data_IF_757617252891
#
_entry.id   IF_757617252891
#
_cell.length_a   1.000
_cell.length_b   1.000
_cell.length_c   1.000
_cell.angle_alpha   90.00
_cell.angle_beta   90.00
_cell.angle_gamma   90.00
#
_symmetry.space_group_name_H-M   'P 1'
#
loop_
_entity.id
_entity.type
_entity.pdbx_description
1 polymer ?
#
# COMPACT_ATOMS: atom_id res chain seq x y z
N UNK A 1 -8.95 24.72 -5.77
CA UNK A 1 -9.63 23.88 -4.48
C UNK A 1 -8.90 22.79 -4.38
N UNK A 2 -7.53 22.89 -3.50
CA UNK A 2 -6.95 22.08 -3.17
C UNK A 2 -7.09 21.73 -1.31
N UNK A 3 -7.49 22.52 -0.68
CA UNK A 3 -6.95 23.02 0.44
C UNK A 3 -8.01 22.08 1.86
N UNK A 4 -9.10 21.34 1.05
CA UNK A 4 -9.98 20.67 1.49
C UNK A 4 -9.43 19.38 1.99
N UNK A 5 -8.17 18.38 1.06
CA UNK A 5 -8.32 17.09 1.22
C UNK A 5 -7.06 16.97 2.25
N UNK A 6 -5.79 18.26 2.69
CA UNK A 6 -4.70 17.75 3.10
C UNK A 6 -5.42 17.64 4.62
N UNK A 7 -6.56 18.65 4.67
CA UNK A 7 -7.19 18.49 5.76
C UNK A 7 -7.95 17.15 6.31
N UNK A 8 -8.45 16.56 5.73
CA UNK A 8 -8.43 15.13 6.10
C UNK A 8 -7.75 14.30 6.75
N UNK A 9 -6.22 13.92 6.00
CA UNK A 9 -5.52 13.53 7.07
C UNK A 9 -4.82 13.49 8.25
N UNK A 10 -4.92 15.04 8.35
CA UNK A 10 -4.89 15.63 9.59
C UNK A 10 -5.69 16.04 10.57
N UNK A 11 -7.18 15.84 10.14
CA UNK A 11 -8.45 16.55 11.45
C UNK A 11 -8.52 14.76 11.72
N UNK A 12 -8.62 14.05 10.84
CA UNK A 12 -8.96 12.22 11.32
C UNK A 12 -7.53 12.23 12.28
N UNK A 13 -6.86 12.68 12.34
CA UNK A 13 -6.07 11.96 13.54
C UNK A 13 -5.85 12.71 14.58
N UNK A 14 -7.33 13.86 14.48
CA UNK A 14 -7.42 14.87 15.72
C UNK A 14 -8.44 14.00 16.53
N UNK A 15 -9.52 13.33 15.83
CA UNK A 15 -10.61 13.06 16.43
C UNK A 15 -10.74 11.90 16.86
N UNK A 16 -9.41 11.10 17.28
CA UNK A 16 -9.16 9.76 18.18
C UNK A 16 -8.26 9.99 19.03
N UNK A 17 -8.01 10.92 19.63
CA UNK A 17 -7.41 10.92 20.89
C UNK A 17 -8.05 11.87 21.46
N UNK A 18 -8.97 11.71 22.79
CA UNK A 18 -9.61 12.96 23.72
C UNK A 18 -8.35 13.10 25.17
N UNK A 19 -7.44 13.35 23.91
CA UNK A 19 -6.08 13.85 25.21
C UNK A 19 -5.07 15.00 24.85
N UNK A 20 -5.71 16.13 25.78
CA UNK A 20 -5.15 17.24 25.20
C UNK A 20 -3.86 17.48 25.42
N UNK A 21 -2.92 16.73 25.81
CA UNK A 21 -1.83 16.72 26.31
C UNK A 21 -0.36 16.89 24.92
N UNK A 22 -1.52 16.47 23.00
CA UNK A 22 -0.47 16.56 21.90
C UNK A 22 -0.17 17.53 21.29
N UNK A 23 -0.45 18.79 22.05
CA UNK A 23 -0.32 19.85 20.89
C UNK A 23 0.99 20.19 21.03
N UNK A 24 2.30 19.28 20.86
CA UNK A 24 3.51 19.96 20.62
C UNK A 24 3.87 19.14 19.00
N UNK A 25 3.55 20.36 18.01
CA UNK A 25 3.29 19.20 16.62
C UNK A 25 4.92 18.90 15.97
N UNK A 26 4.35 17.43 16.14
CA UNK A 26 5.40 16.13 16.08
C UNK A 26 6.24 16.60 14.74
N UNK A 27 7.79 16.84 15.42
CA UNK A 27 8.83 16.86 13.86
C UNK A 27 9.68 15.55 13.69
N UNK A 28 8.97 15.60 12.80
CA UNK A 28 10.07 14.12 12.09
C UNK A 28 11.27 13.87 12.37
N UNK A 29 12.42 15.12 12.33
CA UNK A 29 13.20 15.27 12.39
C UNK A 29 14.05 15.18 13.68
N UNK A 30 13.14 15.54 14.55
CA UNK A 30 13.43 15.31 15.71
C UNK A 30 13.10 14.30 16.77
N UNK A 31 11.96 13.34 16.65
CA UNK A 31 11.85 12.08 16.50
C UNK A 31 12.38 10.93 15.74
N UNK A 32 13.00 11.18 14.95
CA UNK A 32 14.23 10.28 14.20
C UNK A 32 15.64 10.41 15.21
N UNK A 33 15.69 11.54 15.37
CA UNK A 33 17.33 11.87 15.90
C UNK A 33 17.46 10.95 16.86
N UNK A 34 16.22 11.43 17.98
CA UNK A 34 16.09 10.56 18.86
C UNK A 34 16.64 9.08 18.99
N UNK A 35 15.18 8.83 18.44
CA UNK A 35 15.38 7.54 17.70
C UNK A 35 16.88 7.18 17.07
N UNK A 36 17.38 7.59 16.06
CA UNK A 36 18.76 6.87 16.22
C UNK A 36 20.05 7.21 17.55
N UNK A 37 19.65 8.33 18.37
CA UNK A 37 20.70 8.27 19.55
C UNK A 37 20.38 6.90 20.21
N UNK A 38 19.00 6.46 20.03
CA UNK A 38 18.66 5.21 21.08
C UNK A 38 19.30 3.84 20.92
N UNK A 39 18.93 3.44 18.99
CA UNK A 39 19.52 2.78 18.71
C UNK A 39 21.16 2.62 18.21
N UNK A 40 21.70 3.68 18.34
CA UNK A 40 22.96 4.02 18.41
C UNK A 40 24.00 3.08 19.88
N UNK A 41 23.40 3.99 20.57
CA UNK A 41 23.45 3.64 22.33
C UNK A 41 23.67 1.73 22.32
N UNK A 42 22.64 1.49 21.85
CA UNK A 42 21.36 -0.22 21.72
C UNK A 42 22.74 -0.91 20.68
N UNK A 43 23.26 -0.36 19.92
CA UNK A 43 24.04 -1.12 18.74
C UNK A 43 25.50 -1.19 19.52
N UNK A 44 25.68 -0.36 19.43
CA UNK A 44 27.63 0.17 19.77
C UNK A 44 27.96 -0.08 21.64
N UNK A 45 26.87 0.37 22.60
CA UNK A 45 27.34 0.41 23.60
C UNK A 45 27.95 1.34 23.91
N UNK A 46 27.58 2.49 23.01
CA UNK A 46 28.62 3.69 23.32
C UNK A 46 27.16 5.02 22.89
N UNK A 47 27.40 6.25 23.99
CA UNK A 47 26.41 7.25 22.91
C UNK A 47 26.57 8.30 21.64
N UNK A 48 25.51 8.51 21.23
CA UNK A 48 26.28 9.31 20.33
C UNK A 48 26.55 10.76 20.60
N UNK A 49 27.94 11.63 21.04
CA UNK A 49 27.71 12.55 21.27
C UNK A 49 26.81 13.46 21.16
N UNK A 50 26.13 14.77 21.75
CA UNK A 50 25.19 15.40 22.01
C UNK A 50 25.92 16.56 21.16
N UNK A 51 27.13 16.76 20.76
CA UNK A 51 27.66 17.54 19.67
C UNK A 51 27.43 16.97 17.86
N UNK A 52 27.35 15.64 17.86
CA UNK A 52 27.10 15.00 16.33
C UNK A 52 26.14 15.22 16.35
N UNK A 53 24.93 15.20 17.40
CA UNK A 53 23.39 14.85 17.06
C UNK A 53 22.89 16.57 16.66
N UNK A 54 23.56 17.25 16.99
CA UNK A 54 23.29 18.62 16.65
C UNK A 54 23.92 18.98 15.19
N UNK A 55 25.13 18.06 14.83
CA UNK A 55 25.74 18.70 13.87
C UNK A 55 24.49 17.69 12.59
N UNK A 56 23.83 16.69 12.70
CA UNK A 56 23.44 16.44 12.48
C UNK A 56 22.09 17.25 11.81
N UNK A 57 21.32 17.66 12.88
CA UNK A 57 20.03 18.51 12.70
C UNK A 57 20.54 19.60 11.62
N UNK A 58 22.09 20.46 12.16
CA UNK A 58 22.24 21.52 11.10
C UNK A 58 22.66 21.24 9.96
N UNK A 59 23.26 19.66 9.55
CA UNK A 59 23.49 19.62 8.15
C UNK A 59 21.66 19.09 7.54
N UNK A 60 21.01 18.62 7.91
CA UNK A 60 19.59 18.54 7.69
C UNK A 60 19.41 19.46 7.40
N UNK A 61 19.03 20.68 8.31
CA UNK A 61 18.44 22.29 7.75
C UNK A 61 19.34 22.72 6.48
N UNK A 62 20.80 21.94 6.46
CA UNK A 62 21.22 23.08 4.89
C UNK A 62 20.81 22.34 3.96
N UNK A 63 20.68 20.92 3.81
CA UNK A 63 20.39 19.88 2.89
C UNK A 63 18.89 20.48 2.59
N UNK A 64 17.98 20.80 3.64
CA UNK A 64 16.80 21.15 3.54
C UNK A 64 16.35 22.77 2.15
N UNK A 65 17.71 23.70 2.64
CA UNK A 65 17.45 24.54 1.71
C UNK A 65 18.36 24.53 0.49
N UNK A 66 19.27 23.41 0.49
CA UNK A 66 19.82 23.41 -0.64
C UNK A 66 18.84 22.36 -2.17
N UNK A 67 17.79 21.64 -1.35
CA UNK A 67 16.71 21.02 -1.82
C UNK A 67 15.56 22.24 -2.40
N UNK A 68 15.63 22.83 -2.30
CA UNK A 68 14.89 24.90 -2.90
C UNK A 68 13.62 24.70 -1.93
N UNK A 69 13.02 25.58 -2.85
CA UNK A 69 11.65 26.67 -1.98
C UNK A 69 10.71 25.69 -1.38
N UNK A 70 11.01 25.52 -0.12
CA UNK A 70 9.36 25.28 0.67
C UNK A 70 7.95 25.42 0.43
N UNK A 71 8.01 26.55 -0.74
CA UNK A 71 7.16 27.04 -1.20
C UNK A 71 5.90 26.11 -1.78
N UNK A 72 6.39 24.46 -2.07
CA UNK A 72 6.15 23.89 -3.12
C UNK A 72 5.02 23.24 -2.21
N UNK A 73 4.50 22.13 -2.55
CA UNK A 73 2.89 21.37 -1.98
C UNK A 73 3.70 20.82 -0.58
N UNK A 74 2.90 20.69 0.51
CA UNK A 74 3.12 20.20 1.60
C UNK A 74 3.55 18.82 1.49
N UNK A 75 3.68 17.86 0.93
CA UNK A 75 4.29 16.67 -0.02
C UNK A 75 5.59 16.56 -0.15
N UNK A 76 5.85 17.99 -0.90
CA UNK A 76 6.91 17.92 -1.13
C UNK A 76 7.88 18.40 -0.18
N UNK A 77 7.64 19.45 0.88
CA UNK A 77 8.38 19.76 2.48
C UNK A 77 8.49 18.80 3.03
N UNK A 78 7.62 17.65 3.37
CA UNK A 78 7.93 16.04 3.81
C UNK A 78 8.77 15.54 3.10
N UNK A 79 8.80 15.21 2.16
CA UNK A 79 9.83 14.35 0.91
C UNK A 79 11.07 15.39 1.57
N UNK A 80 11.41 16.28 1.53
CA UNK A 80 12.44 17.02 1.64
C UNK A 80 13.38 16.68 3.23
N UNK A 81 12.15 17.25 4.33
CA UNK A 81 12.91 17.03 5.97
C UNK A 81 13.17 15.30 5.93
N UNK A 82 12.24 14.28 5.41
CA UNK A 82 12.46 12.98 5.47
C UNK A 82 13.99 12.80 4.36
N UNK A 83 14.36 13.18 3.50
CA UNK A 83 15.67 12.87 2.87
C UNK A 83 16.68 13.91 3.54
N UNK A 84 16.42 14.75 3.81
CA UNK A 84 17.62 15.76 5.34
C UNK A 84 17.86 15.12 6.12
N UNK A 85 16.83 14.38 6.78
CA UNK A 85 17.35 13.47 8.10
C UNK A 85 17.70 12.22 8.14
N UNK A 86 17.77 11.84 6.74
CA UNK A 86 18.32 10.44 6.35
C UNK A 86 19.77 10.43 6.08
N UNK A 87 19.83 11.39 4.97
CA UNK A 87 21.35 12.24 4.41
C UNK A 87 22.03 12.30 5.53
N UNK A 88 22.11 13.58 6.28
CA UNK A 88 22.33 14.26 7.49
C UNK A 88 23.50 13.05 8.42
N UNK A 89 22.89 12.02 9.04
CA UNK A 89 22.88 11.51 9.92
C UNK A 89 24.59 10.11 8.96
N UNK A 90 23.86 10.03 7.90
CA UNK A 90 24.47 9.12 6.81
C UNK A 90 26.14 9.42 6.45
N UNK A 91 25.70 10.99 6.19
CA UNK A 91 27.30 12.10 5.84
C UNK A 91 28.05 11.87 7.34
N UNK A 92 27.71 12.41 8.44
CA UNK A 92 28.52 12.48 9.46
C UNK A 92 28.85 10.75 10.08
N UNK A 93 28.00 10.34 10.24
CA UNK A 93 28.51 8.80 10.45
C UNK A 93 29.51 8.14 9.61
N UNK A 94 29.39 8.03 8.60
CA UNK A 94 30.45 7.52 7.74
C UNK A 94 31.50 8.46 7.45
N UNK A 95 31.70 9.60 7.87
CA UNK A 95 33.16 10.69 7.92
C UNK A 95 33.34 10.57 9.54
N UNK A 96 32.85 9.87 10.26
CA UNK A 96 33.53 9.32 11.23
C UNK A 96 34.01 7.23 11.03
N UNK A 97 33.51 7.05 10.06
CA UNK A 97 34.39 5.87 10.30
C UNK A 97 33.49 4.53 10.48
N UNK A 98 31.98 5.14 10.62
CA UNK A 98 31.17 3.93 10.66
C UNK A 98 30.99 3.59 8.90
N UNK A 99 30.94 2.23 8.76
CA UNK A 99 30.74 1.34 7.47
C UNK A 99 29.24 1.53 7.28
N UNK A 100 28.98 1.63 5.51
CA UNK A 100 27.89 1.83 5.58
C UNK A 100 26.46 1.04 5.59
N UNK A 101 27.03 -0.56 5.63
CA UNK A 101 25.70 -1.39 6.32
C UNK A 101 25.46 -1.65 7.44
N UNK A 102 26.33 -0.76 8.46
CA UNK A 102 26.37 -0.24 10.36
C UNK A 102 24.98 0.93 9.67
N UNK A 103 25.34 2.13 9.24
CA UNK A 103 24.34 3.37 8.93
C UNK A 103 23.40 2.60 8.18
N UNK A 104 23.23 1.80 7.48
CA UNK A 104 21.83 1.93 6.41
C UNK A 104 20.81 0.93 8.02
N UNK A 105 21.25 0.07 8.47
CA UNK A 105 20.94 -0.64 9.64
C UNK A 105 20.43 0.64 10.84
N UNK A 106 21.64 1.14 11.18
CA UNK A 106 21.20 2.17 12.20
C UNK A 106 19.70 2.86 11.86
N UNK A 107 19.68 3.30 10.16
CA UNK A 107 18.96 4.61 9.87
C UNK A 107 17.29 3.55 9.65
N UNK A 108 17.26 2.27 9.32
CA UNK A 108 16.78 1.93 9.36
C UNK A 108 15.62 1.14 10.54
N UNK A 109 16.49 1.32 11.59
CA UNK A 109 15.97 1.04 12.75
C UNK A 109 15.23 1.83 13.50
N UNK A 110 16.23 3.19 13.54
CA UNK A 110 15.82 4.31 13.76
C UNK A 110 14.53 4.75 12.96
N UNK A 111 14.66 4.51 11.94
CA UNK A 111 12.86 4.87 10.83
C UNK A 111 12.15 4.01 11.77
N UNK A 112 12.39 2.54 11.55
CA UNK A 112 11.25 1.37 12.60
C UNK A 112 10.59 2.60 13.72
N UNK A 113 11.36 2.30 14.66
CA UNK A 113 10.85 3.06 16.15
C UNK A 113 10.21 4.51 15.80
N UNK A 114 10.85 5.35 15.23
CA UNK A 114 9.65 6.82 14.65
C UNK A 114 8.96 6.35 14.20
N UNK A 115 8.19 5.16 13.06
CA UNK A 115 7.22 5.47 12.49
C UNK A 115 6.47 4.06 13.19
N UNK A 116 6.74 3.62 14.03
CA UNK A 116 5.70 2.47 14.86
C UNK A 116 4.76 3.07 14.71
N UNK A 117 4.37 3.90 15.25
CA UNK A 117 2.76 4.46 15.01
C UNK A 117 1.79 4.19 14.02
N UNK A 118 2.82 4.52 12.12
CA UNK A 118 2.61 4.33 11.26
C UNK A 118 1.84 3.22 10.89
N UNK A 119 2.31 2.09 11.47
CA UNK A 119 2.32 0.87 11.04
C UNK A 119 1.41 0.24 12.25
N UNK A 120 0.38 0.63 13.18
CA UNK A 120 0.23 0.43 14.45
C UNK A 120 -1.54 1.08 13.56
N UNK A 121 -1.36 2.29 12.94
CA UNK A 121 -2.59 3.24 12.33
C UNK A 121 -2.75 2.12 10.58
N UNK A 122 -2.15 1.67 10.38
CA UNK A 122 -2.55 1.20 9.42
C UNK A 122 -2.72 -0.17 9.22
N UNK A 123 -2.38 -0.86 10.48
CA UNK A 123 -2.70 -2.16 10.78
C UNK A 123 -4.77 -2.44 11.32
N UNK A 124 -5.10 -0.76 12.04
CA UNK A 124 -6.50 -0.45 12.76
C UNK A 124 -7.38 -0.06 11.47
N UNK A 125 -6.70 0.48 10.63
CA UNK A 125 -7.38 0.47 9.38
C UNK A 125 -7.81 -0.45 8.52
N UNK A 126 -7.09 -1.60 7.94
CA UNK A 126 -6.82 -2.75 7.47
C UNK A 126 -7.91 -3.67 8.67
N UNK A 127 -8.03 -3.64 9.51
CA UNK A 127 -8.91 -4.30 10.58
C UNK A 127 -10.34 -4.13 10.62
N UNK A 128 -10.27 -2.65 9.91
CA UNK A 128 -12.02 -2.05 10.53
C UNK A 128 -12.10 -1.73 8.86
N UNK A 129 -11.19 -2.38 7.98
CA UNK A 129 -11.86 -1.86 6.56
C UNK A 129 -12.83 -2.83 5.92
N UNK A 130 -14.27 -3.27 5.37
CA UNK A 130 -14.69 -3.95 5.17
C UNK A 130 -14.05 -4.29 3.57
N UNK A 131 -13.32 -3.54 2.96
CA UNK A 131 -12.37 -4.45 2.42
C UNK A 131 -11.16 -3.65 2.27
N UNK A 132 -10.39 -4.59 2.52
CA UNK A 132 -8.93 -4.21 2.44
C UNK A 132 -8.26 -4.20 1.43
N UNK A 133 -8.79 -4.76 0.31
CA UNK A 133 -8.25 -3.78 -0.94
C UNK A 133 -8.36 -2.67 -1.39
N UNK A 134 -9.56 -2.63 -1.38
CA UNK A 134 -10.13 -1.29 -1.82
C UNK A 134 -9.80 -0.33 -0.84
N UNK A 135 -9.36 -0.08 -0.21
CA UNK A 135 -8.65 0.38 0.83
C UNK A 135 -7.27 0.92 0.80
N UNK A 136 -6.72 0.08 0.34
CA UNK A 136 -5.35 0.34 0.03
C UNK A 136 -4.99 0.85 -1.54
N UNK A 137 -5.98 0.24 -2.33
CA UNK A 137 -5.72 0.68 -3.88
C UNK A 137 -6.31 2.44 -3.86
N UNK A 138 -7.74 2.72 -3.12
CA UNK A 138 -7.63 3.90 -2.76
C UNK A 138 -6.60 4.83 -1.99
N UNK A 139 -5.94 4.01 -0.92
CA UNK A 139 -4.61 5.13 -0.77
C UNK A 139 -3.10 5.11 -1.27
N UNK A 140 -3.24 4.22 -2.02
CA UNK A 140 -2.21 4.22 -3.20
C UNK A 140 -2.31 5.03 -4.70
N UNK A 141 -4.04 5.40 -4.84
CA UNK A 141 -4.25 6.36 -6.15
C UNK A 141 -4.00 7.78 -5.31
N UNK A 142 -4.58 7.77 -4.08
CA UNK A 142 -4.48 9.08 -3.66
C UNK A 142 -3.32 9.57 -3.35
N UNK A 143 -2.04 8.77 -2.80
CA UNK A 143 -0.69 9.11 -2.91
C UNK A 143 -0.12 9.54 -3.88
N UNK A 144 -0.31 8.55 -5.33
CA UNK A 144 -0.40 9.15 -6.64
C UNK A 144 -0.84 10.63 -7.03
N UNK A 145 -1.85 11.02 -6.57
CA UNK A 145 -2.30 12.17 -7.04
C UNK A 145 -1.99 13.26 -6.08
N UNK A 146 -1.41 12.93 -5.06
CA UNK A 146 -1.29 14.45 -4.30
C UNK A 146 0.49 14.08 -3.85
N UNK A 147 0.98 13.21 -3.81
CA UNK A 147 2.17 12.98 -3.41
C UNK A 147 3.45 12.79 -4.14
N UNK A 148 3.09 11.68 -5.18
CA UNK A 148 3.54 11.19 -6.18
C UNK A 148 3.43 11.68 -7.74
N UNK A 149 4.00 13.16 -7.68
CA UNK A 149 3.26 13.73 -9.13
C UNK A 149 4.70 13.99 -10.11
N UNK A 150 4.13 14.04 -11.32
CA UNK A 150 5.41 14.63 -12.21
C UNK A 150 6.33 16.27 -11.72
N UNK A 151 6.96 16.28 -11.95
CA UNK A 151 8.10 15.68 -13.01
C UNK A 151 8.83 14.76 -11.56
N UNK A 152 8.86 15.10 -10.43
CA UNK A 152 9.46 14.41 -9.86
C UNK A 152 9.08 12.91 -9.79
N UNK A 153 8.34 12.59 -9.60
CA UNK A 153 7.82 10.91 -9.92
C UNK A 153 7.20 10.73 -11.22
N UNK A 154 7.51 9.58 -12.05
CA UNK A 154 6.77 9.25 -13.51
C UNK A 154 6.28 7.92 -12.71
N UNK A 155 4.73 7.52 -12.69
CA UNK A 155 4.51 6.42 -12.18
C UNK A 155 3.47 5.89 -13.27
N UNK A 156 3.17 4.57 -13.53
CA UNK A 156 2.65 3.98 -14.68
C UNK A 156 1.91 2.35 -13.47
N UNK A 157 0.34 2.73 -13.70
CA UNK A 157 -0.05 1.35 -13.52
C UNK A 157 -0.18 0.08 -14.27
N UNK A 158 0.61 -0.97 -14.26
CA UNK A 158 0.38 -2.06 -14.90
C UNK A 158 -0.68 -2.81 -15.02
N UNK A 159 -1.59 -2.63 -13.68
CA UNK A 159 -3.08 -3.34 -13.46
C UNK A 159 -3.62 -2.50 -12.41
N UNK A 160 -4.73 -2.99 -13.03
CA UNK A 160 -5.80 -1.55 -12.02
C UNK A 160 -7.32 -2.32 -12.01
N UNK A 161 -7.05 -3.88 -11.69
CA UNK A 161 -8.33 -4.94 -11.91
C UNK A 161 -9.24 -5.06 -10.82
N UNK A 162 -10.38 -5.18 -10.41
CA UNK A 162 -11.22 -5.62 -9.27
C UNK A 162 -10.54 -6.24 -8.26
N UNK A 163 -9.14 -7.49 -8.28
CA UNK A 163 -8.81 -8.32 -7.66
C UNK A 163 -6.94 -8.20 -8.03
N UNK A 164 -6.78 -7.11 -8.51
CA UNK A 164 -5.01 -7.39 -8.67
C UNK A 164 -5.01 -5.35 -9.20
N UNK A 165 -3.98 -5.40 -8.03
CA UNK A 165 -3.67 -3.87 -8.82
C UNK A 165 -2.01 -3.50 -8.41
N UNK A 166 -1.24 -3.22 -9.32
CA UNK A 166 0.20 -3.15 -9.78
C UNK A 166 0.36 -1.38 -10.53
N UNK A 167 1.09 -0.71 -9.28
CA UNK A 167 1.79 0.36 -9.80
C UNK A 167 3.16 0.38 -9.70
N UNK A 168 3.77 0.78 -10.80
CA UNK A 168 5.28 1.29 -11.18
C UNK A 168 5.75 2.42 -11.02
N UNK A 169 6.90 2.34 -10.68
CA UNK A 169 7.76 4.06 -10.39
C UNK A 169 8.76 3.72 -11.23
N UNK A 170 8.78 5.02 -11.82
CA UNK A 170 9.73 4.53 -13.66
C UNK A 170 10.29 5.88 -13.04
N UNK A 171 10.52 6.64 -12.60
CA UNK A 171 11.16 8.19 -12.15
C UNK A 171 11.10 8.06 -10.35
N UNK A 172 11.88 7.96 -9.82
CA UNK A 172 11.70 8.29 -8.55
C UNK A 172 12.28 9.84 -7.44
N UNK A 173 12.18 10.17 -7.15
CA UNK A 173 12.53 11.40 -6.82
C UNK A 173 13.56 11.43 -5.78
N UNK A 174 13.27 10.56 -4.90
CA UNK A 174 14.23 10.19 -3.50
C UNK A 174 15.84 8.95 -4.15
N UNK A 175 15.65 8.50 -5.41
CA UNK A 175 17.10 7.70 -5.79
C UNK A 175 17.42 9.03 -6.81
N UNK A 176 16.79 9.66 -7.55
CA UNK A 176 17.05 10.92 -8.09
C UNK A 176 18.16 11.85 -7.35
N UNK A 177 17.62 12.29 -6.42
CA UNK A 177 17.82 13.19 -5.28
C UNK A 177 19.11 13.03 -4.48
N UNK A 178 19.43 11.69 -3.94
CA UNK A 178 20.06 11.00 -3.21
C UNK A 178 21.30 11.17 -4.06
N UNK A 179 21.50 10.43 -5.11
CA UNK A 179 22.36 10.65 -6.33
C UNK A 179 23.00 12.25 -6.35
N UNK A 180 22.28 12.98 -6.57
CA UNK A 180 22.63 14.56 -6.49
C UNK A 180 23.42 14.81 -4.87
N UNK A 181 23.38 14.31 -4.35
CA UNK A 181 23.49 13.89 -2.56
C UNK A 181 24.63 13.28 -2.51
N UNK A 182 25.18 12.19 -3.10
CA UNK A 182 26.38 11.81 -3.00
C UNK A 182 25.90 10.76 -2.00
N UNK A 183 24.67 10.53 -2.11
CA UNK A 183 23.92 9.34 -0.85
C UNK A 183 23.35 7.75 -1.39
N UNK A 184 23.81 7.66 -2.54
CA UNK A 184 22.92 6.70 -3.32
C UNK A 184 23.03 5.45 -2.83
N UNK A 185 23.83 5.25 -1.83
CA UNK A 185 24.43 3.84 -1.21
C UNK A 185 23.61 3.24 0.27
N UNK A 186 22.29 5.01 0.54
CA UNK A 186 21.44 4.62 1.54
C UNK A 186 19.99 4.58 1.25
N UNK A 187 20.09 4.40 -0.61
CA UNK A 187 18.44 4.02 -1.26
C UNK A 187 17.64 2.96 -0.72
N UNK A 188 18.28 1.76 -0.13
CA UNK A 188 18.22 0.36 0.18
C UNK A 188 16.68 0.49 1.22
N UNK A 189 17.67 1.47 2.28
CA UNK A 189 16.95 2.28 3.72
C UNK A 189 15.90 3.36 3.32
N UNK A 190 15.67 4.10 2.46
CA UNK A 190 14.53 4.75 1.80
C UNK A 190 13.28 3.80 1.57
N UNK A 191 13.95 2.58 0.70
CA UNK A 191 13.10 1.74 0.24
C UNK A 191 12.67 1.18 1.77
N UNK A 192 13.06 1.04 2.33
CA UNK A 192 12.76 -0.05 3.57
C UNK A 192 11.72 0.70 4.68
N UNK A 193 11.93 1.93 4.33
CA UNK A 193 10.45 2.54 5.41
C UNK A 193 9.36 2.30 4.27
N UNK A 194 9.07 1.94 3.44
CA UNK A 194 7.63 1.10 2.77
C UNK A 194 7.45 0.21 3.99
N UNK A 195 7.83 -0.78 4.39
CA UNK A 195 7.63 -1.76 5.79
C UNK A 195 6.73 -1.16 6.67
N UNK A 196 6.80 -0.06 7.38
CA UNK A 196 6.00 0.95 7.60
C UNK A 196 4.35 0.26 7.24
N UNK A 197 4.11 0.53 5.97
CA UNK A 197 2.80 0.27 5.74
C UNK A 197 1.98 -1.19 5.26
N UNK A 198 3.28 -1.71 4.67
CA UNK A 198 2.36 -2.89 4.06
C UNK A 198 3.31 -4.36 4.85
N UNK A 199 3.71 -4.15 6.12
CA UNK A 199 4.28 -4.98 7.55
C UNK A 199 3.32 -5.13 8.06
N UNK A 200 2.16 -4.74 8.23
CA UNK A 200 1.04 -4.34 8.94
C UNK A 200 0.00 -5.46 8.38
N UNK A 201 -0.04 -6.00 7.11
CA UNK A 201 -0.92 -6.71 6.09
C UNK A 201 -0.84 -7.83 6.53
N UNK A 202 -1.96 -8.77 6.69
CA UNK A 202 -2.27 -9.80 7.52
C UNK A 202 -2.63 -10.70 6.07
N UNK A 203 -2.43 -11.32 5.22
CA UNK A 203 -2.95 -12.23 4.12
C UNK A 203 -4.44 -13.26 4.57
N UNK A 204 -4.28 -13.69 5.37
CA UNK A 204 -5.28 -14.84 6.35
C UNK A 204 -6.30 -14.08 6.57
N UNK A 205 -6.10 -12.30 7.25
CA UNK A 205 -7.17 -12.00 7.90
C UNK A 205 -7.35 -10.50 7.23
N UNK A 206 -7.00 -9.74 6.24
CA UNK A 206 -7.23 -9.01 5.23
C UNK A 206 -7.54 -9.61 3.71
N UNK A 207 -7.17 -10.85 3.71
CA UNK A 207 -7.77 -11.55 2.29
C UNK A 207 -6.90 -10.72 1.20
N UNK A 208 -5.49 -10.43 1.41
CA UNK A 208 -4.82 -9.33 0.84
C UNK A 208 -3.00 -10.06 1.02
N UNK A 209 -2.91 -9.51 -0.04
CA UNK A 209 -1.23 -9.64 -0.27
C UNK A 209 -0.41 -8.72 -0.66
N UNK A 210 0.62 -8.24 -0.37
CA UNK A 210 1.30 -7.56 -0.77
C UNK A 210 2.60 -7.89 -1.22
N UNK A 211 3.08 -7.65 -2.66
CA UNK A 211 4.92 -7.44 -3.15
C UNK A 211 5.37 -7.17 -3.72
N UNK A 212 6.53 -6.62 -3.64
CA UNK A 212 7.41 -5.48 -4.13
C UNK A 212 8.86 -6.31 -4.58
N UNK A 213 8.39 -6.75 -5.79
CA UNK A 213 9.73 -7.48 -5.86
C UNK A 213 10.85 -6.60 -6.72
N UNK A 214 10.58 -5.60 -6.60
CA UNK A 214 12.36 -4.84 -7.19
C UNK A 214 12.08 -3.06 -6.46
N UNK A 215 13.28 -2.96 -6.66
CA UNK A 215 13.60 -1.80 -6.50
C UNK A 215 14.44 -0.62 -7.20
N UNK A 216 14.44 0.72 -7.57
CA UNK A 216 15.63 1.65 -8.15
C UNK A 216 16.66 1.28 -7.41
N UNK A 217 16.43 1.67 -5.96
CA UNK A 217 17.90 1.64 -5.28
C UNK A 217 18.77 0.24 -4.92
N UNK A 218 18.46 -1.06 -5.61
CA UNK A 218 18.84 -2.31 -5.51
C UNK A 218 19.40 -2.44 -7.34
N UNK A 219 18.82 -1.55 -8.13
CA UNK A 219 19.78 -1.43 -9.18
C UNK A 219 18.34 -2.21 -10.52
N UNK A 220 17.26 -2.34 -10.00
CA UNK A 220 15.91 -2.42 -11.26
C UNK A 220 15.83 -1.05 -12.09
N UNK A 221 15.40 -1.72 -13.39
CA UNK A 221 15.05 -0.48 -14.27
C UNK A 221 13.72 0.48 -13.43
N UNK A 222 12.88 -0.14 -12.44
CA UNK A 222 11.65 0.45 -11.80
C UNK A 222 11.41 -0.39 -10.39
N UNK A 223 10.56 1.13 -9.84
CA UNK A 223 9.88 0.05 -8.47
C UNK A 223 9.07 -0.53 -8.92
N UNK A 224 8.21 -2.02 -8.29
CA UNK A 224 7.40 -2.53 -8.48
C UNK A 224 6.72 -2.65 -7.27
N UNK A 225 5.21 -2.11 -6.99
CA UNK A 225 4.04 -2.44 -5.63
C UNK A 225 2.98 -2.99 -6.79
N UNK A 226 3.15 -4.21 -5.81
CA UNK A 226 1.56 -5.17 -6.13
C UNK A 226 0.95 -5.56 -4.86
N UNK A 227 -0.67 -4.91 -5.35
CA UNK A 227 -1.55 -5.54 -4.28
C UNK A 227 -2.58 -6.26 -4.93
N UNK A 228 -2.86 -7.87 -4.51
CA UNK A 228 -3.74 -8.88 -5.04
C UNK A 228 -4.48 -9.00 -3.72
N UNK A 229 -5.82 -9.71 -4.12
CA UNK A 229 -6.49 -10.49 -3.35
C UNK A 229 -6.18 -12.00 -3.06
N UNK A 230 -6.05 -11.74 -2.21
CA UNK A 230 -5.20 -13.34 -0.99
C UNK A 230 -6.90 -14.57 -1.89
N UNK A 231 -6.12 -15.84 -2.21
CA UNK A 231 -6.73 -16.85 -3.31
C UNK A 231 -8.32 -17.44 -1.95
N UNK A 232 -8.04 -17.13 -0.62
CA UNK A 232 -8.85 -17.70 -0.15
C UNK A 232 -10.30 -17.14 0.30
N UNK A 233 -10.08 -15.61 -0.17
CA UNK A 233 -11.07 -14.74 -0.15
C UNK A 233 -12.12 -15.14 -1.79
N UNK A 234 -11.31 -15.12 -2.58
CA UNK A 234 -12.07 -15.46 -3.76
C UNK A 234 -12.73 -16.85 -3.80
N UNK A 235 -12.18 -17.67 -2.51
CA UNK A 235 -13.17 -19.17 -2.37
C UNK A 235 -14.34 -18.83 -1.55
N UNK A 236 -14.25 -17.67 -0.72
CA UNK A 236 -15.40 -17.49 0.48
C UNK A 236 -16.39 -16.74 -0.72
N UNK A 237 -16.20 -15.73 -1.06
CA UNK A 237 -16.78 -14.96 -2.19
C UNK A 237 -17.99 -15.95 -2.92
N UNK A 238 -17.38 -16.89 -3.70
CA UNK A 238 -17.72 -18.00 -4.41
C UNK A 238 -19.13 -19.06 -3.53
N UNK A 239 -18.39 -19.29 -2.60
CA UNK A 239 -19.36 -20.10 -1.51
C UNK A 239 -20.69 -19.76 -1.49
N UNK A 240 -20.29 -18.01 -0.55
CA UNK A 240 -21.41 -17.10 -1.02
C UNK A 240 -22.39 -16.87 -1.98
N UNK A 241 -22.09 -16.63 -3.27
CA UNK A 241 -22.67 -16.69 -4.60
C UNK A 241 -23.33 -17.77 -4.85
N UNK A 242 -22.85 -19.06 -4.39
CA UNK A 242 -23.14 -20.71 -4.70
C UNK A 242 -23.77 -21.10 -3.87
N UNK A 243 -23.87 -20.63 -2.55
CA UNK A 243 -25.31 -20.58 -1.48
C UNK A 243 -26.44 -20.20 -1.84
N UNK A 244 -26.34 -18.53 -2.69
CA UNK A 244 -26.91 -17.85 -3.07
C UNK A 244 -27.82 -18.53 -3.92
N UNK A 245 -27.11 -18.69 -4.77
CA UNK A 245 -27.69 -19.55 -6.19
C UNK A 245 -28.40 -20.74 -5.64
N UNK A 246 -27.85 -21.37 -4.85
CA UNK A 246 -28.57 -22.60 -4.61
C UNK A 246 -30.21 -22.12 -3.75
N UNK A 247 -30.47 -21.56 -3.19
CA UNK A 247 -31.39 -21.02 -2.57
C UNK A 247 -32.34 -20.46 -3.04
N UNK A 248 -32.14 -19.93 -4.38
CA UNK A 248 -32.33 -19.13 -5.37
C UNK A 248 -33.40 -20.12 -5.92
N UNK A 249 -32.61 -21.30 -6.28
CA UNK A 249 -32.83 -22.50 -7.30
C UNK A 249 -33.75 -23.26 -6.06
N UNK A 250 -33.27 -23.45 -4.96
CA UNK A 250 -34.72 -24.19 -3.85
C UNK A 250 -35.95 -23.67 -3.48
N UNK A 251 -36.30 -22.14 -3.83
CA UNK A 251 -37.41 -21.38 -3.41
C UNK A 251 -37.95 -21.36 -4.55
N UNK A 252 -37.09 -21.42 -6.03
CA UNK A 252 -37.83 -21.43 -7.07
C UNK A 252 -38.66 -22.94 -7.36
N UNK A 253 -38.44 -23.54 -6.98
CA UNK A 253 -38.67 -25.41 -6.78
C UNK A 253 -39.96 -25.44 -6.34
N UNK A 254 -39.63 -24.84 -4.65
CA UNK A 254 -40.54 -24.70 -3.80
C UNK A 254 -42.01 -24.13 -4.54
N UNK A 255 -41.74 -22.82 -4.91
CA UNK A 255 -42.85 -22.14 -5.61
C UNK A 255 -43.36 -22.83 -6.69
N UNK A 256 -43.05 -23.61 -7.70
CA UNK A 256 -43.47 -24.08 -8.89
C UNK A 256 -44.27 -25.15 -7.88
N UNK A 257 -44.16 -26.39 -7.14
CA UNK A 257 -44.65 -27.17 -6.15
C UNK A 257 -46.27 -27.02 -5.87
N UNK A 258 -46.11 -25.60 -5.44
CA UNK A 258 -47.25 -25.03 -4.99
C UNK A 258 -48.45 -24.46 -5.97
N UNK A 259 -48.38 -24.83 -7.26
CA UNK A 259 -49.00 -25.06 -8.83
C UNK A 259 -49.72 -25.62 -9.22
N UNK A 260 -50.06 -26.96 -8.51
CA UNK A 260 -50.28 -28.16 -9.11
C UNK A 260 -51.24 -28.73 -8.57
N UNK A 261 -52.31 -28.22 -8.43
CA UNK A 261 -53.66 -28.89 -8.17
C UNK A 261 -54.38 -28.60 -9.81
N UNK A 262 -54.13 -29.53 -10.13
CA UNK A 262 -54.19 -29.84 -11.15
C UNK A 262 -55.90 -30.56 -11.57
N UNK A 263 -56.74 -30.46 -12.31
CA UNK A 263 -58.38 -30.42 -12.31
C UNK A 263 -57.92 -31.54 -12.97
N UNK A 264 -58.78 -32.92 -12.31
CA UNK A 264 -59.71 -33.97 -12.93
C UNK A 264 -59.96 -34.18 -14.42
N UNK A 265 -59.15 -34.23 -15.65
CA UNK A 265 -59.91 -34.69 -17.29
C UNK A 265 -60.04 -35.92 -17.15
N UNK A 266 -61.64 -35.94 -17.27
CA UNK A 266 -62.33 -36.83 -17.74
C UNK A 266 -62.43 -36.31 -19.02
N UNK A 267 -62.59 -36.69 -19.92
CA UNK A 267 -63.41 -36.40 -21.92
C UNK A 267 -62.46 -36.03 -22.55
N UNK A 268 -62.06 -36.55 -23.28
CA UNK A 268 -62.26 -36.56 -24.61
C UNK A 268 -61.59 -36.70 -25.65
N UNK A 269 -61.37 -38.15 -26.53
CA UNK A 269 -60.70 -38.59 -27.63
C UNK A 269 -60.17 -37.96 -28.20
N UNK A 270 -58.90 -37.88 -28.54
CA UNK A 270 -58.34 -37.49 -30.69
C UNK A 270 -57.00 -38.52 -30.71
N UNK A 271 -57.31 -39.06 -31.97
CA UNK A 271 -56.72 -39.86 -32.26
C UNK A 271 -55.38 -39.32 -32.97
N UNK A 272 -54.17 -39.67 -32.95
CA UNK A 272 -53.02 -39.12 -33.23
C UNK A 272 -51.82 -40.52 -34.52
N UNK A 273 -52.40 -40.54 -35.27
CA UNK A 273 -51.30 -41.44 -35.94
C UNK A 273 -49.58 -40.50 -36.20
N UNK A 274 -48.54 -41.16 -36.09
CA UNK A 274 -47.76 -40.65 -36.23
C UNK A 274 -46.86 -40.47 -37.21
N UNK A 275 -46.62 -39.02 -37.98
CA UNK A 275 -45.87 -38.86 -39.15
C UNK A 275 -44.38 -38.60 -38.69
N UNK A 276 -43.24 -39.63 -38.75
CA UNK A 276 -41.66 -39.73 -39.26
C UNK A 276 -41.30 -38.25 -40.32
N UNK A 277 -40.48 -37.67 -39.72
CA UNK A 277 -39.59 -36.86 -40.38
C UNK A 277 -38.43 -36.65 -39.79
N UNK A 278 -37.61 -37.54 -40.04
CA UNK A 278 -35.77 -37.05 -39.58
C UNK A 278 -35.43 -35.61 -40.00
N UNK A 279 -34.70 -35.40 -39.70
CA UNK A 279 -33.64 -34.30 -39.96
C UNK A 279 -32.16 -34.69 -39.12
N UNK A 280 -31.31 -34.47 -39.83
CA UNK A 280 -29.65 -34.86 -40.18
C UNK A 280 -29.37 -33.69 -39.19
N UNK A 281 -28.12 -34.42 -38.76
CA UNK A 281 -27.04 -34.32 -38.07
C UNK A 281 -25.89 -33.48 -38.97
N UNK A 282 -25.38 -32.40 -38.60
CA UNK A 282 -24.38 -31.65 -39.37
C UNK A 282 -23.33 -31.01 -37.98
N UNK A 283 -22.32 -32.53 -38.49
CA UNK A 283 -20.95 -32.08 -37.37
C UNK A 283 -19.85 -31.29 -38.58
N UNK A 284 -19.43 -29.73 -38.53
CA UNK A 284 -18.39 -29.26 -39.04
C UNK A 284 -17.13 -29.22 -37.75
N UNK A 285 -16.43 -30.02 -38.57
CA UNK A 285 -14.98 -30.53 -38.31
C UNK A 285 -13.73 -30.28 -38.97
N UNK A 286 -12.99 -29.60 -39.21
CA UNK A 286 -11.70 -29.45 -40.26
C UNK A 286 -11.19 -27.67 -40.13
N UNK A 287 -10.01 -28.03 -38.57
CA UNK A 287 -8.43 -28.43 -38.86
C UNK A 287 -7.73 -27.52 -41.00
N UNK A 288 -7.72 -26.45 -40.23
CA UNK A 288 -5.69 -26.72 -40.32
C UNK A 288 -4.70 -25.53 -39.57
#
# INVERSE_FOLDING_TARGET
>A
MPEKIASSMAAKSKEASGDDQHNKSYSFGKGFLHSLGQVYQETFKSELPPAQLRQMEAEALDIMQQLGDRTGSFSRAINFEFTAYMVAPYRILKASGTSVPQIRQLLEDALQHTMAWASQTVRKQLDSAPDAFESLVKESKDKERNFYVEPDFKLRRARDMPDSYSLEVHNCWYMNTLEKLGAREIGPSFCAFDRSWYAPIDPGRHGVKFTRPSTIAEGADRCRFNIDRSLRHLTLLNSILVLTLVRIVIEAVDSSWQVGLLPRSDETGLDWTPATQGHKIMIAERRR
#
